data_IF_118457575600
#
_entry.id   IF_118457575600
#
_cell.length_a   1.000
_cell.length_b   1.000
_cell.length_c   1.000
_cell.angle_alpha   90.00
_cell.angle_beta   90.00
_cell.angle_gamma   90.00
#
_symmetry.space_group_name_H-M   'P 1'
#
loop_
_entity.id
_entity.type
_entity.pdbx_description
1 polymer ?
#
# COMPACT_ATOMS: atom_id res chain seq x y z
N UNK A 1 -39.78 11.26 8.47
CA UNK A 1 -38.94 10.18 9.22
C UNK A 1 -37.44 10.42 8.69
N UNK A 2 -36.95 12.00 9.37
CA UNK A 2 -35.39 12.35 8.42
C UNK A 2 -34.25 11.68 9.54
N UNK A 3 -33.84 11.17 9.78
CA UNK A 3 -32.51 10.50 9.96
C UNK A 3 -31.33 11.60 9.31
N UNK A 4 -31.49 12.67 9.72
CA UNK A 4 -30.51 13.69 9.65
C UNK A 4 -29.20 13.32 10.81
N UNK A 5 -27.99 13.16 10.50
CA UNK A 5 -27.02 12.68 10.32
C UNK A 5 -26.19 13.52 10.88
N UNK A 6 -26.57 14.09 12.29
CA UNK A 6 -26.10 15.63 12.99
C UNK A 6 -24.82 14.99 13.48
N UNK A 7 -23.74 14.56 12.75
CA UNK A 7 -22.56 14.93 13.14
C UNK A 7 -21.60 14.57 12.67
N UNK A 8 -21.35 16.43 11.80
CA UNK A 8 -19.84 16.89 11.45
C UNK A 8 -19.49 16.93 12.49
N UNK A 9 -18.42 15.61 12.31
CA UNK A 9 -17.15 15.85 13.31
C UNK A 9 -16.52 17.29 12.42
N UNK A 10 -16.27 18.17 13.45
CA UNK A 10 -15.79 19.27 13.06
C UNK A 10 -14.53 19.21 12.29
N UNK A 11 -14.42 19.83 10.98
CA UNK A 11 -13.01 18.96 10.05
C UNK A 11 -11.87 19.32 11.41
N UNK A 12 -10.93 18.43 11.36
CA UNK A 12 -9.49 18.84 11.83
C UNK A 12 -8.74 20.23 11.90
N UNK A 13 -9.03 21.50 12.71
CA UNK A 13 -8.33 22.80 12.08
C UNK A 13 -7.20 22.50 11.22
N UNK A 14 -6.45 21.16 10.83
CA UNK A 14 -5.30 21.11 10.10
C UNK A 14 -5.77 19.55 9.30
N UNK A 15 -6.23 19.94 8.17
CA UNK A 15 -6.64 18.03 7.57
C UNK A 15 -5.53 17.67 7.22
N UNK A 16 -4.87 16.18 7.35
CA UNK A 16 -3.95 16.00 6.48
C UNK A 16 -3.97 15.80 4.89
N UNK A 17 -3.09 16.13 4.38
CA UNK A 17 -3.03 15.95 3.01
C UNK A 17 -1.70 15.28 1.96
N UNK A 18 -1.94 15.01 0.77
CA UNK A 18 -1.18 14.18 0.07
C UNK A 18 -0.27 14.63 -0.75
N UNK A 19 0.84 14.56 -1.49
CA UNK A 19 1.67 15.11 -2.05
C UNK A 19 1.86 13.72 -2.85
N UNK A 20 1.71 13.64 -4.19
CA UNK A 20 1.68 12.77 -5.43
C UNK A 20 2.81 13.03 -6.17
N UNK A 21 4.14 12.29 -6.31
CA UNK A 21 5.18 12.22 -7.18
C UNK A 21 4.77 11.16 -8.38
N UNK A 22 4.44 11.19 -9.39
CA UNK A 22 3.78 10.73 -10.64
C UNK A 22 5.29 10.23 -10.87
N UNK A 23 6.15 10.98 -11.41
CA UNK A 23 7.63 9.92 -11.92
C UNK A 23 7.93 9.42 -11.49
N UNK A 24 8.15 9.44 -9.95
CA UNK A 24 9.05 8.49 -9.10
C UNK A 24 8.09 7.63 -8.54
N UNK A 25 6.86 7.40 -9.02
CA UNK A 25 5.48 6.35 -8.04
C UNK A 25 5.26 6.30 -6.80
N UNK A 26 5.76 8.03 -5.97
CA UNK A 26 5.32 7.75 -4.89
C UNK A 26 4.36 8.68 -4.61
N UNK A 27 3.58 8.45 -3.32
CA UNK A 27 2.37 8.91 -2.15
C UNK A 27 3.16 9.25 -1.12
N UNK A 28 3.07 10.52 -0.80
CA UNK A 28 3.41 10.72 0.74
C UNK A 28 2.48 11.87 1.50
N UNK A 29 1.47 10.78 2.12
CA UNK A 29 0.74 10.98 3.28
C UNK A 29 1.62 12.28 4.23
N UNK A 30 1.09 13.63 4.38
CA UNK A 30 1.60 14.10 5.94
C UNK A 30 0.52 14.44 6.70
N UNK A 31 0.59 14.60 8.27
CA UNK A 31 0.25 15.22 9.28
C UNK A 31 -1.01 16.45 9.22
N UNK A 32 -1.78 16.75 9.31
CA UNK A 32 -1.81 18.35 8.84
C UNK A 32 -1.52 19.29 10.00
N UNK A 33 -0.94 19.16 11.08
CA UNK A 33 -0.70 19.82 11.86
C UNK A 33 0.84 20.04 12.10
N UNK A 34 1.82 19.01 11.91
CA UNK A 34 3.38 18.95 11.99
C UNK A 34 3.73 18.97 10.83
N UNK A 35 3.45 18.73 9.69
CA UNK A 35 3.25 18.61 8.35
C UNK A 35 4.76 17.50 8.14
N UNK A 36 4.17 16.05 9.42
CA UNK A 36 5.28 15.37 9.33
C UNK A 36 4.41 13.91 8.10
N UNK A 37 5.46 12.58 7.71
CA UNK A 37 5.26 12.42 7.08
C UNK A 37 4.12 10.49 8.13
N UNK A 38 3.21 10.40 7.81
CA UNK A 38 2.32 9.48 8.37
C UNK A 38 1.87 8.20 7.41
N UNK A 39 2.24 8.59 6.32
CA UNK A 39 2.36 7.45 5.45
C UNK A 39 3.19 7.53 3.93
N UNK A 40 3.59 6.61 3.36
CA UNK A 40 4.29 6.40 2.47
C UNK A 40 3.40 4.99 1.37
N UNK A 41 3.28 5.39 -0.02
CA UNK A 41 2.75 4.81 -1.19
C UNK A 41 3.44 4.38 -2.00
N UNK A 42 4.27 3.11 -2.54
CA UNK A 42 5.52 2.95 -3.46
C UNK A 42 4.31 2.17 -4.79
N UNK A 43 4.37 2.92 -5.74
CA UNK A 43 3.28 2.44 -6.99
C UNK A 43 4.67 1.40 -7.73
N UNK A 44 4.34 0.01 -7.71
CA UNK A 44 5.04 -0.26 -8.66
C UNK A 44 4.98 -0.71 -9.97
N UNK A 45 3.55 0.25 -10.61
CA UNK A 45 2.79 0.35 -11.94
C UNK A 45 2.20 -1.11 -12.38
N UNK A 46 1.85 -2.01 -11.83
CA UNK A 46 1.46 -3.12 -12.20
C UNK A 46 0.60 -3.46 -12.99
N UNK A 47 0.48 -4.19 -13.92
CA UNK A 47 -0.30 -4.50 -15.09
C UNK A 47 -1.62 -4.74 -14.47
N UNK A 48 -2.79 -4.00 -14.96
CA UNK A 48 -4.03 -4.34 -14.30
C UNK A 48 -4.55 -3.66 -13.19
N UNK A 49 -3.48 -2.89 -12.31
CA UNK A 49 -3.91 -2.58 -11.56
C UNK A 49 -4.70 -0.56 -12.20
N UNK A 50 -5.79 -0.60 -11.45
CA UNK A 50 -6.35 0.54 -11.44
C UNK A 50 -5.36 2.24 -12.19
N UNK A 51 -4.72 2.32 -11.59
CA UNK A 51 -3.25 3.32 -11.75
C UNK A 51 -2.25 3.32 -12.58
N UNK A 52 -2.59 2.32 -13.11
CA UNK A 52 -1.79 1.84 -14.48
C UNK A 52 -1.75 2.91 -15.19
N UNK A 53 -0.25 3.38 -16.10
CA UNK A 53 0.09 4.49 -16.82
C UNK A 53 0.21 5.76 -15.36
N UNK A 54 -0.72 6.04 -14.58
CA UNK A 54 -0.80 7.14 -14.08
C UNK A 54 0.35 7.86 -13.19
N UNK A 55 1.31 6.13 -12.98
CA UNK A 55 2.61 6.51 -12.18
C UNK A 55 3.48 5.97 -12.61
N UNK A 56 4.87 6.22 -12.84
CA UNK A 56 5.60 5.57 -13.40
C UNK A 56 6.10 4.44 -12.25
N UNK A 57 6.89 3.07 -12.32
CA UNK A 57 7.00 2.16 -11.81
C UNK A 57 7.90 2.61 -10.33
N UNK A 58 7.98 3.07 -9.02
CA UNK A 58 8.61 3.15 -8.15
C UNK A 58 9.99 2.04 -7.91
N UNK A 59 10.89 2.49 -8.12
CA UNK A 59 11.82 1.12 -7.66
C UNK A 59 12.82 1.20 -6.19
N UNK A 60 12.04 0.75 -5.53
CA UNK A 60 12.26 0.56 -4.20
C UNK A 60 13.32 -0.03 -3.93
N UNK A 61 14.35 0.08 -2.70
CA UNK A 61 14.48 -1.01 -2.40
C UNK A 61 14.74 -1.02 -0.66
N UNK A 62 13.91 -1.67 -0.05
CA UNK A 62 13.46 -1.42 1.38
C UNK A 62 14.72 -2.49 2.27
N UNK A 63 15.59 -2.15 2.90
CA UNK A 63 16.44 -3.16 3.85
C UNK A 63 15.54 -3.59 5.00
N UNK A 64 15.25 -4.86 5.25
CA UNK A 64 14.59 -5.44 6.30
C UNK A 64 16.10 -6.29 7.08
N UNK A 65 16.29 -5.29 8.25
CA UNK A 65 17.63 -6.25 9.45
C UNK A 65 16.99 -7.43 9.75
N UNK A 66 17.25 -8.34 9.99
CA UNK A 66 16.68 -9.39 11.18
C UNK A 66 18.03 -9.72 11.30
N UNK A 67 18.14 -9.96 13.22
CA UNK A 67 19.36 -10.32 13.85
C UNK A 67 20.65 -10.70 13.21
N UNK A 68 20.57 -11.70 11.47
CA UNK A 68 21.46 -12.79 10.99
C UNK A 68 21.95 -12.15 9.59
N UNK A 69 21.21 -11.29 8.87
CA UNK A 69 21.22 -10.64 7.42
C UNK A 69 20.74 -9.76 7.43
N UNK A 70 20.92 -8.99 6.47
CA UNK A 70 20.34 -7.85 5.73
C UNK A 70 19.40 -8.23 4.40
N UNK A 71 18.58 -8.13 4.43
CA UNK A 71 17.79 -8.85 3.53
C UNK A 71 16.56 -7.17 2.45
N UNK A 72 16.46 -7.76 1.48
CA UNK A 72 16.39 -6.17 0.60
C UNK A 72 14.97 -6.46 -0.28
N UNK A 73 13.82 -5.93 0.09
CA UNK A 73 12.69 -6.49 -0.48
C UNK A 73 12.62 -4.81 -1.95
N UNK A 74 12.56 -5.09 -2.95
CA UNK A 74 13.11 -4.42 -4.28
C UNK A 74 11.19 -4.77 -4.68
N UNK A 75 11.16 -4.17 -5.87
CA UNK A 75 9.37 -3.77 -6.25
C UNK A 75 9.66 -4.69 -7.38
N UNK A 76 10.18 -5.70 -7.10
CA UNK A 76 10.43 -7.10 -8.45
C UNK A 76 10.52 -8.39 -7.32
N UNK A 77 10.51 -8.03 -6.41
CA UNK A 77 10.78 -9.56 -5.35
C UNK A 77 9.61 -9.67 -5.06
N UNK A 78 9.27 -11.46 -5.37
CA UNK A 78 7.80 -12.09 -5.16
C UNK A 78 7.44 -12.14 -3.91
N UNK A 79 5.81 -12.53 -3.50
CA UNK A 79 5.61 -12.50 -2.18
C UNK A 79 5.83 -13.64 -1.83
N UNK A 80 6.50 -14.73 -2.41
CA UNK A 80 7.00 -15.86 -1.52
C UNK A 80 8.56 -15.83 -0.67
N UNK A 81 8.97 -15.04 -1.69
CA UNK A 81 10.38 -14.51 -1.30
C UNK A 81 10.25 -13.32 -0.28
N UNK A 82 9.50 -12.62 0.16
CA UNK A 82 8.67 -11.70 1.07
C UNK A 82 8.28 -12.53 2.62
N UNK A 83 7.78 -13.12 2.23
CA UNK A 83 7.29 -14.03 3.07
C UNK A 83 8.31 -14.49 3.91
N UNK A 84 9.55 -15.26 3.22
CA UNK A 84 10.80 -15.59 4.25
C UNK A 84 11.42 -15.02 4.53
N UNK A 85 11.35 -13.58 4.29
CA UNK A 85 11.97 -12.37 4.44
C UNK A 85 11.94 -12.36 6.45
N UNK A 86 10.76 -12.70 6.66
CA UNK A 86 10.19 -12.14 8.23
C UNK A 86 9.99 -13.67 8.70
N UNK A 87 10.68 -14.39 8.44
CA UNK A 87 10.65 -15.92 9.31
C UNK A 87 9.17 -16.18 9.91
N UNK A 88 8.76 -16.59 9.05
CA UNK A 88 6.93 -16.73 8.92
C UNK A 88 6.54 -17.87 9.98
N UNK A 89 6.01 -16.93 11.26
CA UNK A 89 4.80 -17.55 11.96
C UNK A 89 3.55 -17.10 10.94
N UNK A 90 2.28 -18.23 11.66
CA UNK A 90 1.26 -18.08 9.83
C UNK A 90 1.22 -16.48 10.02
N UNK A 91 0.82 -16.06 8.53
CA UNK A 91 0.49 -14.84 8.33
C UNK A 91 -0.79 -15.06 8.53
N UNK A 92 -1.55 -13.74 8.95
CA UNK A 92 -3.32 -14.13 9.54
C UNK A 92 -3.60 -14.34 7.57
N UNK A 93 -4.73 -14.49 7.62
CA UNK A 93 -5.57 -14.44 6.08
C UNK A 93 -5.40 -13.61 5.75
N UNK A 94 -4.99 -13.04 4.25
CA UNK A 94 -4.77 -11.46 2.88
C UNK A 94 -6.25 -10.84 3.58
N UNK A 95 -6.58 -10.14 3.47
CA UNK A 95 -7.52 -9.08 3.02
C UNK A 95 -7.80 -9.32 1.48
N UNK A 96 -8.73 -9.66 1.30
CA UNK A 96 -9.39 -10.00 -0.13
C UNK A 96 -10.24 -8.92 -1.39
N UNK A 97 -9.33 -8.20 -1.65
CA UNK A 97 -10.62 -6.95 -3.19
C UNK A 97 -10.93 -7.89 -4.30
N UNK A 98 -12.30 -8.52 -4.47
CA UNK A 98 -12.78 -8.44 -5.38
C UNK A 98 -13.23 -7.68 -6.15
N UNK A 99 -12.94 -6.66 -7.74
CA UNK A 99 -13.29 -5.75 -7.85
C UNK A 99 -14.30 -6.45 -9.08
N UNK A 100 -15.50 -6.06 -9.41
CA UNK A 100 -16.02 -6.87 -10.18
C UNK A 100 -15.42 -7.01 -11.96
N UNK A 101 -15.70 -8.76 -12.16
CA UNK A 101 -14.45 -8.74 -13.52
C UNK A 101 -14.42 -8.28 -14.46
N UNK A 102 -15.66 -7.33 -14.75
CA UNK A 102 -16.36 -6.69 -15.74
C UNK A 102 -14.87 -5.36 -15.99
N UNK A 103 -14.18 -4.95 -14.88
CA UNK A 103 -13.72 -3.86 -14.33
C UNK A 103 -12.23 -4.58 -14.07
N UNK A 104 -12.11 -5.74 -13.91
CA UNK A 104 -10.83 -6.06 -13.72
C UNK A 104 -10.20 -7.74 -13.94
N UNK A 105 -10.13 -8.01 -15.67
CA UNK A 105 -9.41 -9.43 -15.94
C UNK A 105 -8.82 -10.32 -15.28
N UNK A 106 -7.54 -9.35 -14.26
CA UNK A 106 -6.65 -9.63 -13.60
C UNK A 106 -7.00 -10.34 -12.11
N UNK A 107 -8.14 -10.44 -11.68
CA UNK A 107 -8.80 -11.39 -10.54
C UNK A 107 -8.59 -10.18 -9.16
N UNK A 108 -9.05 -11.29 -8.23
CA UNK A 108 -8.94 -10.66 -6.77
C UNK A 108 -7.06 -10.24 -6.54
N UNK A 109 -7.43 -8.97 -5.54
CA UNK A 109 -6.13 -8.58 -5.46
C UNK A 109 -5.91 -8.93 -3.83
N UNK A 110 -4.96 -9.10 -3.35
CA UNK A 110 -4.92 -10.03 -1.96
C UNK A 110 -3.92 -8.55 -1.10
N UNK A 111 -4.69 -8.58 0.05
CA UNK A 111 -3.55 -7.41 0.45
C UNK A 111 -2.87 -7.94 1.79
N UNK A 112 -1.86 -7.94 2.36
CA UNK A 112 -1.17 -8.55 3.44
C UNK A 112 -0.58 -7.43 4.50
N UNK A 113 -0.49 -7.82 5.82
CA UNK A 113 -0.24 -6.36 6.55
C UNK A 113 0.81 -7.25 7.09
N UNK A 114 2.05 -6.75 6.87
CA UNK A 114 3.49 -7.59 8.10
C UNK A 114 4.35 -6.07 8.27
N UNK A 115 4.50 -6.52 9.75
CA UNK A 115 5.34 -5.08 10.49
C UNK A 115 5.38 -3.65 9.93
N UNK A 116 4.06 -3.30 10.12
CA UNK A 116 3.70 -1.88 9.31
C UNK A 116 3.79 -1.61 8.37
N UNK A 117 4.19 -2.72 7.08
CA UNK A 117 3.80 -2.19 5.95
C UNK A 117 2.34 -2.97 5.31
N UNK A 118 1.95 -2.67 4.23
CA UNK A 118 0.47 -3.49 3.51
C UNK A 118 1.17 -3.50 2.16
N UNK A 119 1.27 -4.74 1.85
CA UNK A 119 1.63 -5.35 0.30
C UNK A 119 0.48 -5.40 -0.07
N UNK A 120 0.09 -5.31 -1.51
CA UNK A 120 -0.58 -5.53 -2.27
C UNK A 120 -0.18 -6.24 -3.37
N UNK A 121 -0.60 -7.69 -3.43
CA UNK A 121 0.03 -8.82 -4.04
C UNK A 121 -1.26 -9.08 -4.98
N UNK A 122 -1.06 -9.61 -5.78
CA UNK A 122 -1.81 -10.30 -7.40
C UNK A 122 -1.01 -11.67 -7.58
N UNK A 123 -2.32 -12.89 -7.44
CA UNK A 123 -1.64 -14.32 -7.62
C UNK A 123 -1.65 -13.98 -9.32
N UNK A 124 -0.77 -13.99 -10.39
CA UNK A 124 -0.62 -14.36 -11.82
C UNK A 124 -1.45 -15.49 -12.18
#
# INVERSE_FOLDING_TARGET
>A
MGIHRDSSEKLSTNPNYIWNYFSMGIDIVFDGTFHRVIKMILHTNMLGHHDVNKYAACNFDIVAENDVCKRHIRNTTKWDDVQQIFDSLPLGPPVISNRNPNHNPFGSTSYYALHDIIFEVRTA
#
